data_IF_242403220392
#
_entry.id   IF_242403220392
#
_cell.length_a   1.000
_cell.length_b   1.000
_cell.length_c   1.000
_cell.angle_alpha   90.00
_cell.angle_beta   90.00
_cell.angle_gamma   90.00
#
_symmetry.space_group_name_H-M   'P 1'
#
loop_
_entity.id
_entity.type
_entity.pdbx_description
1 polymer ?
#
# COMPACT_ATOMS: atom_id res chain seq x y z
N UNK A 1 -22.19 -13.01 -4.16
CA UNK A 1 -20.76 -14.16 -3.19
C UNK A 1 -20.86 -14.88 -4.30
N UNK A 2 -21.36 -15.52 -4.77
CA UNK A 2 -20.95 -16.97 -6.19
C UNK A 2 -20.59 -16.21 -7.05
N UNK A 3 -20.61 -14.94 -7.55
CA UNK A 3 -19.95 -14.73 -8.91
C UNK A 3 -18.76 -14.28 -8.55
N UNK A 4 -18.48 -13.23 -7.35
CA UNK A 4 -16.91 -13.07 -6.72
C UNK A 4 -16.04 -14.05 -6.72
N UNK A 5 -16.84 -15.82 -6.38
CA UNK A 5 -15.73 -16.38 -6.05
C UNK A 5 -15.72 -17.07 -7.42
N UNK A 6 -16.33 -16.75 -8.32
CA UNK A 6 -16.39 -17.79 -9.45
C UNK A 6 -14.58 -17.05 -10.31
N UNK A 7 -15.37 -15.57 -10.45
CA UNK A 7 -14.19 -14.36 -11.10
C UNK A 7 -12.81 -14.73 -10.26
N UNK A 8 -12.53 -15.10 -9.07
CA UNK A 8 -12.08 -15.16 -8.42
C UNK A 8 -11.29 -16.12 -8.70
N UNK A 9 -11.67 -17.40 -8.85
CA UNK A 9 -11.18 -19.07 -9.16
C UNK A 9 -10.55 -19.11 -11.02
N UNK A 10 -10.93 -18.51 -11.56
CA UNK A 10 -10.48 -18.33 -12.90
C UNK A 10 -9.56 -17.26 -13.72
N UNK A 11 -9.29 -15.93 -12.29
CA UNK A 11 -7.93 -15.04 -12.32
C UNK A 11 -6.85 -15.70 -11.60
N UNK A 12 -7.00 -16.59 -10.67
CA UNK A 12 -6.01 -17.18 -10.06
C UNK A 12 -4.37 -17.32 -10.48
N UNK A 13 -4.95 -17.81 -11.93
CA UNK A 13 -3.64 -18.22 -12.27
C UNK A 13 -2.37 -17.72 -12.57
N UNK A 14 -2.76 -16.25 -12.99
CA UNK A 14 -2.73 -14.89 -13.62
C UNK A 14 -1.79 -14.09 -12.34
N UNK A 15 -2.66 -14.34 -11.43
CA UNK A 15 -2.31 -12.92 -10.41
C UNK A 15 -1.37 -13.70 -9.53
N UNK A 16 -0.47 -12.05 -9.20
CA UNK A 16 0.67 -12.63 -8.30
C UNK A 16 0.10 -12.11 -6.54
N UNK A 17 -0.96 -11.58 -6.57
CA UNK A 17 -1.16 -11.35 -5.32
C UNK A 17 -2.72 -10.91 -5.04
N UNK A 18 -3.27 -11.00 -3.91
CA UNK A 18 -4.61 -10.75 -3.68
C UNK A 18 -5.20 -9.76 -2.51
N UNK A 19 -5.97 -9.26 -2.82
CA UNK A 19 -6.70 -7.65 -1.85
C UNK A 19 -7.69 -8.68 -1.23
N UNK A 20 -8.09 -7.94 0.18
CA UNK A 20 -9.02 -7.64 0.65
C UNK A 20 -9.48 -9.35 1.54
N UNK A 21 -8.78 -10.46 1.60
CA UNK A 21 -9.17 -11.95 1.84
C UNK A 21 -8.05 -11.93 3.07
N UNK A 22 -8.39 -12.49 4.26
CA UNK A 22 -8.05 -12.72 5.52
C UNK A 22 -8.38 -13.66 6.45
N UNK A 23 -7.88 -14.66 7.25
CA UNK A 23 -7.83 -15.42 7.76
C UNK A 23 -6.75 -16.87 7.71
N UNK A 24 -6.66 -17.31 8.64
CA UNK A 24 -5.25 -18.54 8.71
C UNK A 24 -5.69 -19.01 7.56
N UNK A 25 -6.76 -20.44 7.88
CA UNK A 25 -7.25 -21.53 7.23
C UNK A 25 -7.13 -20.90 6.18
N UNK A 26 -7.82 -20.05 5.46
CA UNK A 26 -8.49 -19.38 3.98
C UNK A 26 -7.31 -18.86 3.53
N UNK A 27 -6.39 -18.44 4.29
CA UNK A 27 -5.00 -18.15 3.29
C UNK A 27 -4.07 -19.35 3.07
N UNK A 28 -3.80 -20.44 3.73
CA UNK A 28 -3.16 -21.33 3.78
C UNK A 28 -3.88 -22.29 2.02
N UNK A 29 -5.38 -21.87 2.41
CA UNK A 29 -5.69 -23.05 1.60
C UNK A 29 -5.53 -22.60 -0.01
N UNK A 30 -6.19 -21.06 -0.03
CA UNK A 30 -5.77 -20.30 -1.06
C UNK A 30 -4.35 -19.99 -2.06
N UNK A 31 -3.11 -20.36 -1.05
CA UNK A 31 -1.70 -20.52 -1.12
C UNK A 31 -1.19 -22.08 -1.93
N UNK A 32 -1.73 -22.94 -1.31
CA UNK A 32 -1.97 -24.22 -1.91
C UNK A 32 -2.18 -24.37 -3.52
N UNK A 33 -3.39 -24.19 -3.42
CA UNK A 33 -4.56 -24.14 -4.28
C UNK A 33 -4.17 -23.18 -5.31
N UNK A 34 -3.42 -21.68 -5.42
CA UNK A 34 -2.48 -21.30 -6.30
C UNK A 34 -1.25 -21.78 -6.86
N UNK A 35 -0.28 -22.14 -5.81
CA UNK A 35 0.49 -22.87 -5.97
C UNK A 35 0.84 -24.12 -6.72
N UNK A 36 0.55 -25.00 -6.61
CA UNK A 36 -0.36 -26.08 -7.06
C UNK A 36 -0.96 -26.09 -9.08
N UNK A 37 -0.73 -24.71 -8.99
CA UNK A 37 -1.34 -24.61 -10.47
C UNK A 37 -0.36 -23.66 -11.33
N UNK A 38 0.84 -22.88 -10.27
CA UNK A 38 2.02 -21.87 -10.76
C UNK A 38 3.07 -23.03 -11.34
N UNK A 39 3.14 -22.61 -12.42
CA UNK A 39 4.70 -23.40 -13.02
C UNK A 39 5.45 -23.72 -12.50
N UNK A 40 6.04 -22.64 -11.63
CA UNK A 40 7.34 -21.79 -10.70
C UNK A 40 7.27 -21.72 -9.29
N UNK A 41 5.77 -22.36 -8.73
CA UNK A 41 5.73 -22.52 -7.23
C UNK A 41 5.77 -21.21 -6.56
N UNK A 42 5.67 -19.62 -7.13
CA UNK A 42 5.64 -18.63 -6.50
C UNK A 42 4.93 -18.05 -5.32
N UNK A 43 5.46 -18.03 -4.64
CA UNK A 43 3.72 -17.20 -3.21
C UNK A 43 3.12 -16.45 -3.61
N UNK A 44 2.00 -16.58 -3.53
CA UNK A 44 0.97 -15.31 -3.76
C UNK A 44 1.21 -14.27 -2.43
N UNK A 45 1.14 -12.75 -2.93
CA UNK A 45 1.15 -11.74 -1.80
C UNK A 45 -0.72 -11.75 -1.16
N UNK A 46 -0.84 -11.54 0.14
CA UNK A 46 -1.60 -11.14 0.63
C UNK A 46 -1.83 -10.09 1.08
N UNK A 47 -2.73 -9.11 0.93
CA UNK A 47 -2.62 -7.21 1.10
C UNK A 47 -4.17 -7.32 1.47
N UNK A 48 -4.01 -6.09 3.05
CA UNK A 48 -5.51 -5.63 2.96
C UNK A 48 -5.17 -3.97 3.64
N UNK A 49 -5.91 -3.70 3.80
CA UNK A 49 -6.04 -2.28 4.61
C UNK A 49 -6.09 -2.32 6.30
N UNK A 50 -5.03 -2.39 6.97
CA UNK A 50 -5.07 -2.20 8.22
C UNK A 50 -4.98 -0.63 8.52
N UNK A 51 -5.48 -0.13 8.76
CA UNK A 51 -5.14 1.49 8.81
C UNK A 51 -4.94 1.68 10.28
N UNK A 52 -6.04 1.32 11.17
CA UNK A 52 -5.92 1.30 12.46
C UNK A 52 -6.44 0.12 13.34
N UNK A 53 -6.25 -0.58 12.88
CA UNK A 53 -6.25 -2.34 13.26
C UNK A 53 -6.93 -3.28 12.61
N UNK A 54 -6.44 -4.54 13.21
CA UNK A 54 -7.28 -5.49 12.48
C UNK A 54 -8.28 -5.82 12.91
N UNK A 55 -8.43 -6.81 13.70
CA UNK A 55 -9.76 -7.20 14.39
C UNK A 55 -9.63 -5.89 15.73
N UNK A 56 -8.95 -6.08 16.79
CA UNK A 56 -8.55 -5.01 17.72
C UNK A 56 -8.56 -3.85 16.70
N UNK A 57 -9.82 -2.57 17.17
CA UNK A 57 -9.53 -1.83 16.09
C UNK A 57 -9.22 -0.75 17.44
N UNK A 58 -8.23 0.54 16.59
CA UNK A 58 -7.30 1.47 17.59
C UNK A 58 -8.23 2.50 16.90
N UNK A 59 -8.05 3.98 18.09
CA UNK A 59 -8.49 5.38 17.24
C UNK A 59 -8.10 5.67 15.87
N UNK A 60 -9.02 6.41 15.36
CA UNK A 60 -8.86 6.50 13.65
C UNK A 60 -7.20 7.43 13.61
N UNK A 61 -7.01 7.58 12.24
CA UNK A 61 -5.71 8.38 12.22
C UNK A 61 -5.41 9.65 12.96
N UNK A 62 -6.39 10.41 12.18
CA UNK A 62 -6.53 11.84 12.94
C UNK A 62 -6.28 11.73 14.82
N UNK A 63 -7.44 11.06 15.07
CA UNK A 63 -7.49 11.01 16.81
C UNK A 63 -5.99 10.99 17.27
N UNK A 64 -5.36 9.87 16.19
CA UNK A 64 -3.94 9.13 16.87
C UNK A 64 -2.98 10.43 16.80
N UNK A 65 -3.20 11.36 15.63
CA UNK A 65 -2.44 12.56 15.38
C UNK A 65 -2.25 14.19 16.53
N UNK A 66 -3.73 13.72 16.81
CA UNK A 66 -4.27 14.40 18.16
C UNK A 66 -3.77 14.06 19.49
N UNK A 67 -2.97 13.22 19.61
CA UNK A 67 -2.29 12.69 20.83
C UNK A 67 -0.93 13.53 20.81
N UNK A 68 -0.25 14.00 19.59
CA UNK A 68 1.03 13.93 19.65
C UNK A 68 2.41 13.60 19.95
N UNK A 69 1.99 11.92 20.20
CA UNK A 69 2.75 10.73 20.34
C UNK A 69 2.93 9.95 19.23
N UNK A 70 3.62 9.93 19.00
CA UNK A 70 4.17 8.54 17.34
C UNK A 70 4.47 7.18 17.82
N UNK A 71 5.14 7.68 19.19
CA UNK A 71 5.24 5.83 19.56
C UNK A 71 4.54 4.98 19.98
N UNK A 72 3.39 5.78 20.61
CA UNK A 72 1.98 4.93 20.69
C UNK A 72 1.14 4.68 19.88
N UNK A 73 1.36 5.23 18.17
CA UNK A 73 0.69 4.75 16.96
C UNK A 73 1.90 3.69 16.51
N UNK A 74 3.04 3.64 16.99
CA UNK A 74 3.70 2.62 16.22
C UNK A 74 3.83 1.15 17.36
N UNK A 75 3.42 1.47 18.34
CA UNK A 75 2.64 0.45 19.55
C UNK A 75 1.55 -0.69 19.04
N UNK A 76 0.88 0.40 18.66
CA UNK A 76 -0.84 0.15 18.16
C UNK A 76 -0.43 -0.39 16.55
N UNK A 77 0.23 0.07 16.02
CA UNK A 77 1.05 -0.72 14.22
C UNK A 77 1.54 -1.82 14.52
N UNK A 78 2.61 -2.46 15.54
CA UNK A 78 2.51 -3.07 16.45
C UNK A 78 1.89 -4.70 16.79
N UNK A 79 0.70 -4.28 17.51
CA UNK A 79 -0.15 -5.06 17.94
C UNK A 79 -1.22 -4.97 16.63
N UNK A 80 -1.76 -4.34 15.41
CA UNK A 80 -2.02 -4.88 14.75
C UNK A 80 -1.31 -5.49 13.61
N UNK A 81 -0.24 -5.68 13.42
CA UNK A 81 0.70 -6.28 12.48
C UNK A 81 0.82 -8.05 13.05
N UNK A 82 0.76 -7.88 14.52
CA UNK A 82 1.01 -9.39 15.21
C UNK A 82 -0.82 -10.24 14.53
N UNK A 83 -1.95 -8.87 14.48
CA UNK A 83 -3.06 -9.76 14.43
C UNK A 83 -3.01 -10.14 12.82
N UNK A 84 -2.78 -9.06 12.07
CA UNK A 84 -2.42 -9.25 10.45
C UNK A 84 -1.80 -10.53 9.86
N UNK A 85 -0.51 -10.73 10.79
CA UNK A 85 0.06 -11.60 10.04
C UNK A 85 -0.37 -12.69 10.51
N UNK A 86 -0.89 -13.46 11.76
CA UNK A 86 -1.10 -14.60 12.63
C UNK A 86 -2.64 -14.73 11.69
N UNK A 87 -3.52 -14.31 10.88
CA UNK A 87 -4.43 -14.20 9.88
C UNK A 87 -4.04 -14.26 8.43
N UNK A 88 -3.01 -14.39 8.47
CA UNK A 88 -1.95 -14.86 7.14
C UNK A 88 -1.72 -13.46 6.14
N UNK A 89 -2.09 -12.46 6.16
CA UNK A 89 -1.45 -10.91 5.86
C UNK A 89 0.12 -10.58 5.46
N UNK A 90 0.74 -10.67 4.26
CA UNK A 90 2.10 -10.52 3.97
C UNK A 90 2.28 -8.58 3.96
N UNK A 91 0.99 -7.99 3.68
CA UNK A 91 1.07 -6.59 3.14
C UNK A 91 -0.22 -5.67 4.11
N UNK A 92 0.35 -4.43 4.37
CA UNK A 92 -0.75 -3.40 4.82
C UNK A 92 -0.95 -2.31 3.92
N UNK A 93 -1.81 -2.00 3.53
CA UNK A 93 -2.35 -0.20 2.95
C UNK A 93 -2.00 1.02 4.23
N UNK A 94 -0.96 0.92 4.83
CA UNK A 94 -0.92 1.95 5.92
C UNK A 94 0.76 2.19 5.97
N UNK A 95 1.10 3.32 6.52
CA UNK A 95 0.50 4.57 7.11
C UNK A 95 -0.02 4.94 6.23
N UNK A 96 -1.49 5.88 5.99
CA UNK A 96 -1.71 6.60 5.10
C UNK A 96 -1.16 8.30 5.39
N UNK A 97 -0.09 8.79 5.03
CA UNK A 97 0.55 9.71 5.13
C UNK A 97 0.22 10.80 4.90
N UNK A 98 -0.68 10.77 3.92
CA UNK A 98 -1.01 11.97 2.89
C UNK A 98 -1.53 13.71 4.43
N UNK A 99 -0.81 14.39 3.83
CA UNK A 99 -0.84 16.02 4.51
C UNK A 99 -2.57 16.43 4.62
N UNK A 100 -3.01 16.94 4.97
CA UNK A 100 -4.51 17.62 5.07
C UNK A 100 -4.12 18.94 4.92
N UNK A 101 -4.43 19.40 4.21
CA UNK A 101 -4.70 20.91 4.44
C UNK A 101 -6.50 21.84 4.15
N UNK A 102 -7.10 21.06 3.30
CA UNK A 102 -8.20 21.41 3.43
C UNK A 102 -9.43 19.86 4.10
N UNK A 103 -9.87 21.09 5.51
CA UNK A 103 -10.77 20.00 6.52
C UNK A 103 -12.20 19.60 5.79
N UNK A 104 -12.25 20.02 4.38
CA UNK A 104 -13.46 19.39 3.46
C UNK A 104 -13.47 18.02 2.57
N UNK A 105 -11.71 17.63 2.88
CA UNK A 105 -11.46 16.47 1.98
C UNK A 105 -12.11 15.11 3.09
N UNK A 106 -12.93 14.01 2.41
CA UNK A 106 -13.33 13.25 2.80
C UNK A 106 -12.72 12.61 3.23
N UNK A 107 -11.33 12.04 3.20
CA UNK A 107 -10.69 11.07 3.63
C UNK A 107 -10.09 11.62 5.13
N UNK A 108 -9.92 12.84 5.51
CA UNK A 108 -9.28 13.41 6.52
C UNK A 108 -9.25 12.87 7.68
N UNK A 109 -10.08 11.58 7.95
CA UNK A 109 -10.18 10.88 9.31
C UNK A 109 -9.08 10.10 9.09
N UNK A 110 -8.71 9.50 8.23
CA UNK A 110 -7.38 8.69 7.63
C UNK A 110 -6.10 9.21 7.70
N UNK A 111 -6.07 10.42 8.07
CA UNK A 111 -4.63 11.40 7.93
C UNK A 111 -4.18 11.59 9.76
N UNK A 112 -3.15 11.83 10.25
CA UNK A 112 -2.55 12.48 11.36
C UNK A 112 -2.38 14.06 11.59
N UNK A 113 -3.15 14.47 10.28
CA UNK A 113 -3.05 16.23 10.00
C UNK A 113 -2.40 16.98 9.35
N UNK A 114 -2.12 17.83 9.49
CA UNK A 114 -1.80 19.57 8.95
C UNK A 114 -0.60 19.46 8.87
N UNK A 115 0.24 19.24 10.02
CA UNK A 115 1.87 19.40 10.68
C UNK A 115 2.57 18.53 9.67
N UNK A 116 3.34 18.80 8.61
CA UNK A 116 4.41 17.63 8.00
C UNK A 116 5.93 17.20 8.78
N UNK A 117 6.14 18.14 9.93
CA UNK A 117 6.72 17.32 10.83
C UNK A 117 6.24 16.22 11.80
N UNK A 118 5.02 16.51 12.38
CA UNK A 118 4.67 15.61 13.20
C UNK A 118 3.84 14.39 12.44
N UNK A 119 3.56 14.70 10.90
CA UNK A 119 2.94 13.66 10.08
C UNK A 119 4.17 12.48 9.78
N UNK A 120 5.70 13.14 9.48
CA UNK A 120 6.85 12.44 9.21
C UNK A 120 7.22 11.62 10.51
N UNK A 121 6.96 12.36 11.67
CA UNK A 121 7.01 11.56 12.95
C UNK A 121 6.08 9.66 13.05
N UNK A 122 5.14 10.62 12.72
CA UNK A 122 4.46 9.57 12.98
C UNK A 122 4.19 8.46 11.84
N UNK A 123 4.71 8.54 10.35
CA UNK A 123 5.07 7.54 9.17
C UNK A 123 6.21 7.04 9.53
N UNK A 124 7.28 7.47 10.08
CA UNK A 124 8.27 6.63 10.63
C UNK A 124 7.87 5.51 11.77
N UNK A 125 7.27 6.08 13.01
CA UNK A 125 6.79 4.95 13.89
C UNK A 125 6.23 4.05 13.66
N UNK A 126 4.99 4.55 12.30
CA UNK A 126 3.77 3.45 12.25
C UNK A 126 4.44 2.28 11.14
N UNK A 127 5.46 2.78 9.94
CA UNK A 127 6.36 1.80 9.24
C UNK A 127 7.13 0.85 10.14
N UNK A 128 7.73 1.74 11.57
CA UNK A 128 8.57 0.50 12.07
C UNK A 128 7.39 0.01 13.26
N UNK A 129 6.62 0.14 13.36
CA UNK A 129 5.61 -1.23 13.85
C UNK A 129 4.90 -2.18 13.29
N UNK A 130 4.84 -2.09 11.91
CA UNK A 130 4.37 -3.00 11.27
C UNK A 130 5.44 -3.76 10.75
N UNK A 131 6.89 -3.05 10.58
CA UNK A 131 7.65 -3.98 9.59
C UNK A 131 8.75 -4.74 10.83
N UNK A 132 9.01 -3.76 11.82
CA UNK A 132 10.34 -3.94 12.62
C UNK A 132 11.53 -3.86 12.12
N UNK A 133 12.28 -3.98 12.37
CA UNK A 133 13.72 -4.36 12.08
C UNK A 133 13.96 -5.27 10.34
N UNK A 134 13.04 -6.47 9.99
CA UNK A 134 13.55 -7.61 9.32
C UNK A 134 12.19 -8.06 9.55
N UNK A 135 11.44 -7.80 7.90
CA UNK A 135 10.16 -8.55 7.58
C UNK A 135 10.09 -10.12 7.95
N UNK A 136 10.96 -10.73 8.04
CA UNK A 136 11.03 -12.61 8.61
C UNK A 136 10.65 -12.76 9.44
N UNK A 137 10.90 -11.42 10.59
CA UNK A 137 10.59 -11.74 12.35
C UNK A 137 9.11 -11.96 12.51
N UNK A 138 8.81 -12.83 13.32
CA UNK A 138 7.08 -13.51 13.37
C UNK A 138 6.22 -12.30 13.83
N UNK A 139 5.08 -11.91 13.11
CA UNK A 139 4.07 -11.12 13.59
C UNK A 139 4.66 -9.48 12.87
N UNK A 140 4.96 -9.74 11.89
CA UNK A 140 5.22 -8.32 11.06
C UNK A 140 4.71 -8.76 9.80
N UNK A 141 4.81 -7.38 9.21
CA UNK A 141 4.14 -7.53 7.61
C UNK A 141 4.64 -5.96 6.98
N UNK A 142 4.71 -6.45 5.96
CA UNK A 142 5.14 -5.26 4.75
C UNK A 142 4.28 -3.96 4.96
N UNK A 143 4.85 -2.34 5.19
CA UNK A 143 3.98 -1.46 4.95
C UNK A 143 3.99 -0.65 3.96
N UNK A 144 2.91 -0.61 3.57
CA UNK A 144 3.09 0.32 1.98
C UNK A 144 2.18 1.41 2.03
N UNK A 145 3.14 2.37 2.07
CA UNK A 145 2.81 3.95 2.84
C UNK A 145 1.99 4.55 1.45
N UNK A 146 1.01 5.53 1.87
CA UNK A 146 -0.09 5.74 0.78
C UNK A 146 -0.77 7.30 0.69
N UNK A 147 -1.31 8.10 0.27
CA UNK A 147 -1.20 7.76 -1.38
C UNK A 147 -0.06 8.78 -2.34
N UNK A 148 1.19 8.41 -2.91
CA UNK A 148 1.87 9.17 -3.39
C UNK A 148 1.83 9.85 -4.67
N UNK A 149 1.29 11.18 -4.73
CA UNK A 149 1.40 11.84 -4.04
C UNK A 149 0.35 13.49 -3.70
N UNK A 150 0.91 13.82 -2.66
CA UNK A 150 -0.07 15.06 -2.82
C UNK A 150 -1.20 15.19 -2.28
N UNK A 151 -2.34 13.97 -2.12
CA UNK A 151 -3.55 13.86 -2.64
C UNK A 151 -4.48 14.07 -1.22
N UNK A 152 -4.25 14.79 -0.41
CA UNK A 152 -4.57 15.82 0.86
C UNK A 152 -4.69 17.47 -0.02
N UNK A 153 -3.95 17.86 -0.54
CA UNK A 153 -4.30 19.35 -1.52
C UNK A 153 -5.08 19.50 -2.21
N UNK A 154 -5.85 18.52 -2.46
CA UNK A 154 -7.16 18.37 -3.65
C UNK A 154 -7.76 19.89 -3.64
N UNK A 155 -7.95 20.50 -4.88
CA UNK A 155 -8.87 21.76 -4.62
C UNK A 155 -10.08 22.23 -4.47
N UNK A 156 -10.08 22.91 -2.95
CA UNK A 156 -11.46 22.59 -2.46
C UNK A 156 -12.34 21.21 -1.97
N UNK A 157 -10.93 20.48 -1.13
CA UNK A 157 -10.80 19.31 -0.25
C UNK A 157 -11.81 18.27 -1.43
N UNK A 158 -11.78 18.16 -2.84
CA UNK A 158 -12.39 17.27 -3.83
C UNK A 158 -11.58 16.07 -3.80
N UNK A 159 -12.10 14.85 -3.36
CA UNK A 159 -11.55 13.79 -3.83
C UNK A 159 -11.02 13.62 -5.20
N UNK A 160 -10.53 12.45 -5.27
CA UNK A 160 -10.39 12.17 -6.68
C UNK A 160 -9.80 13.22 -8.00
N UNK A 161 -9.62 14.33 -7.36
CA UNK A 161 -9.74 15.41 -8.42
C UNK A 161 -8.17 15.94 -8.43
N UNK A 162 -7.52 17.59 -9.01
CA UNK A 162 -7.01 18.28 -9.30
C UNK A 162 -6.26 18.47 -8.07
N UNK A 163 -4.91 18.33 -7.94
CA UNK A 163 -3.78 18.89 -6.68
C UNK A 163 -3.06 20.01 -7.97
N UNK A 164 -3.48 20.90 -7.49
CA UNK A 164 -2.11 22.37 -8.31
C UNK A 164 -1.67 22.92 -7.47
N UNK A 165 -0.01 22.51 -7.28
CA UNK A 165 0.69 23.19 -6.19
C UNK A 165 1.75 23.66 -6.70
N UNK A 166 2.95 25.12 -6.26
CA UNK A 166 4.02 25.10 -6.91
C UNK A 166 5.30 23.78 -6.29
N UNK A 167 5.83 23.93 -7.04
CA UNK A 167 7.26 22.58 -6.55
C UNK A 167 7.33 22.88 -5.20
N UNK A 168 7.80 24.27 -4.54
CA UNK A 168 8.35 24.11 -3.57
C UNK A 168 7.29 24.30 -2.30
N UNK A 169 6.14 24.15 -2.62
CA UNK A 169 4.95 23.83 -1.49
C UNK A 169 4.87 22.43 -1.42
N UNK A 170 5.12 21.57 -2.80
CA UNK A 170 5.47 20.58 -2.89
C UNK A 170 6.08 19.90 -2.39
N UNK A 171 7.22 19.65 -2.39
CA UNK A 171 8.76 19.43 -1.64
C UNK A 171 8.55 19.82 -0.01
N UNK A 172 8.08 20.86 0.10
CA UNK A 172 7.77 21.09 1.71
C UNK A 172 7.12 21.01 2.64
N UNK A 173 5.68 19.79 1.90
CA UNK A 173 4.65 20.68 2.79
C UNK A 173 4.34 18.25 2.85
N UNK A 174 4.28 18.44 1.76
CA UNK A 174 3.62 16.73 0.80
C UNK A 174 4.86 15.71 0.70
N UNK A 175 5.87 16.11 0.57
CA UNK A 175 6.67 15.16 0.40
C UNK A 175 7.70 14.37 1.46
N UNK A 176 7.58 15.47 2.79
CA UNK A 176 8.60 15.11 4.14
C UNK A 176 7.99 14.10 5.05
N UNK A 177 6.69 13.07 5.03
CA UNK A 177 6.05 12.24 5.68
C UNK A 177 6.40 10.69 4.84
N UNK A 178 6.19 11.15 3.29
CA UNK A 178 7.14 10.07 2.51
C UNK A 178 8.34 9.60 2.46
N UNK A 179 9.51 10.59 2.51
CA UNK A 179 10.52 10.55 3.00
C UNK A 179 10.96 9.85 3.84
N UNK A 180 10.32 10.36 5.27
CA UNK A 180 10.49 9.81 6.42
C UNK A 180 9.68 8.42 6.77
N UNK A 181 8.48 7.89 5.80
CA UNK A 181 8.36 6.37 5.40
C UNK A 181 9.38 5.47 5.11
N UNK A 182 9.90 5.91 3.96
CA UNK A 182 10.66 5.24 2.88
C UNK A 182 12.52 5.58 3.67
N UNK A 183 12.46 6.29 4.58
CA UNK A 183 14.15 6.12 5.51
C UNK A 183 13.78 5.27 6.66
N UNK A 184 12.24 4.78 6.98
CA UNK A 184 12.02 3.95 7.54
C UNK A 184 12.17 2.30 7.58
N UNK A 185 12.26 2.60 6.26
CA UNK A 185 12.20 1.07 5.50
C UNK A 185 10.94 0.32 5.20
N UNK A 186 10.07 1.55 4.62
CA UNK A 186 8.69 1.11 4.04
C UNK A 186 9.10 0.25 2.65
N UNK A 187 8.41 -0.99 2.73
CA UNK A 187 8.69 -1.76 1.47
C UNK A 187 7.86 -1.29 0.48
N UNK A 188 6.93 -0.91 0.41
CA UNK A 188 5.73 -0.09 -0.55
C UNK A 188 5.40 0.88 -0.86
N UNK A 189 4.74 1.73 -1.62
CA UNK A 189 4.28 2.60 -1.96
C UNK A 189 3.39 2.65 -3.02
N UNK A 190 2.18 3.43 -2.49
CA UNK A 190 0.79 3.21 -3.33
C UNK A 190 0.70 4.75 -4.15
N UNK A 191 0.20 4.69 -5.20
CA UNK A 191 0.17 5.83 -6.10
C UNK A 191 -1.32 6.40 -5.76
N UNK A 192 -1.41 7.76 -5.58
CA UNK A 192 -2.76 8.80 -5.45
C UNK A 192 -3.91 8.41 -7.25
N UNK A 193 -4.77 9.20 -6.55
CA UNK A 193 -5.67 9.32 -7.62
C UNK A 193 -5.36 10.64 -8.19
N UNK A 194 -5.44 11.42 -7.53
CA UNK A 194 -5.59 12.90 -8.09
C UNK A 194 -4.41 13.36 -9.17
N UNK A 195 -4.27 14.58 -9.72
CA UNK A 195 -3.81 15.08 -11.04
C UNK A 195 -2.76 15.84 -10.06
N UNK A 196 -1.27 15.60 -10.26
CA UNK A 196 -0.54 17.00 -9.89
C UNK A 196 -0.20 18.05 -11.03
N UNK A 197 -0.62 19.06 -11.10
CA UNK A 197 -0.23 19.49 -12.70
C UNK A 197 -1.00 19.01 -13.90
N UNK A 198 -1.98 18.59 -13.87
CA UNK A 198 -2.76 18.19 -14.77
C UNK A 198 -2.38 16.63 -15.37
N UNK A 199 -1.38 16.32 -14.64
CA UNK A 199 -1.08 14.60 -14.80
C UNK A 199 -1.55 14.13 -13.44
N UNK A 200 -2.20 12.57 -14.12
CA UNK A 200 -2.47 11.76 -12.91
C UNK A 200 -1.04 10.95 -12.11
N UNK A 201 -1.41 10.72 -10.87
CA UNK A 201 -0.23 10.65 -10.38
C UNK A 201 0.49 8.86 -11.06
N UNK A 202 -0.76 7.92 -10.94
CA UNK A 202 -0.16 6.64 -11.74
C UNK A 202 0.41 6.83 -12.81
N UNK A 203 0.30 7.87 -14.07
CA UNK A 203 0.99 7.66 -15.01
C UNK A 203 1.89 9.26 -15.28
N UNK A 204 2.73 9.83 -13.92
CA UNK A 204 3.18 10.81 -13.71
C UNK A 204 4.81 10.27 -13.77
N UNK A 205 5.50 10.43 -14.56
CA UNK A 205 6.98 9.45 -14.65
C UNK A 205 7.81 10.31 -13.77
N UNK A 206 7.89 11.76 -13.78
CA UNK A 206 8.38 13.22 -12.76
C UNK A 206 8.24 12.66 -11.48
N UNK A 207 6.87 11.98 -10.93
CA UNK A 207 6.67 12.28 -10.13
C UNK A 207 7.12 10.21 -9.32
N UNK A 208 7.05 9.71 -10.01
CA UNK A 208 7.14 8.20 -9.61
C UNK A 208 9.28 7.56 -10.23
N UNK A 209 9.38 8.39 -11.27
CA UNK A 209 11.28 7.75 -11.78
C UNK A 209 11.70 8.61 -11.14
N UNK A 210 11.56 10.28 -11.22
CA UNK A 210 12.42 11.41 -10.65
C UNK A 210 12.50 11.49 -9.48
N UNK A 211 11.28 11.82 -8.23
CA UNK A 211 11.63 12.42 -7.24
C UNK A 211 11.31 11.21 -6.36
N UNK A 212 10.03 9.98 -6.56
CA UNK A 212 10.44 8.98 -5.83
C UNK A 212 11.42 7.91 -6.19
N UNK A 213 11.57 7.27 -6.86
CA UNK A 213 13.33 6.35 -7.31
C UNK A 213 14.16 7.10 -7.29
N UNK A 214 14.19 8.34 -7.91
CA UNK A 214 15.04 9.09 -8.21
C UNK A 214 15.94 9.46 -6.91
N UNK A 215 15.66 10.62 -6.48
CA UNK A 215 15.67 11.71 -5.29
C UNK A 215 15.50 10.97 -3.84
N UNK A 216 14.59 10.67 -3.86
CA UNK A 216 14.06 9.64 -2.31
C UNK A 216 14.68 8.51 -2.45
N UNK A 217 15.62 7.62 -3.28
CA UNK A 217 15.84 6.58 -2.82
C UNK A 217 14.92 5.49 -2.63
N UNK A 218 13.62 5.35 -3.51
CA UNK A 218 13.25 4.40 -3.19
C UNK A 218 13.24 3.19 -4.20
N UNK A 219 13.45 1.62 -3.50
CA UNK A 219 13.93 0.90 -3.95
C UNK A 219 12.41 -0.45 -4.29
N UNK A 220 11.99 -0.36 -3.57
CA UNK A 220 10.95 -1.16 -3.07
C UNK A 220 9.94 -1.35 -4.21
N UNK A 221 8.56 -1.98 -3.52
CA UNK A 221 7.61 -1.83 -5.24
C UNK A 221 6.27 -0.89 -4.79
N UNK A 222 6.12 -0.37 -5.92
CA UNK A 222 5.52 0.59 -6.38
C UNK A 222 4.10 0.29 -6.58
N UNK A 223 2.76 0.20 -5.70
CA UNK A 223 1.13 -0.62 -6.42
C UNK A 223 0.39 0.62 -6.57
N UNK A 224 -0.37 0.41 -7.88
CA UNK A 224 -1.58 1.73 -8.00
C UNK A 224 -2.25 1.20 -6.80
N UNK A 225 -2.68 2.60 -6.63
CA UNK A 225 -4.29 2.68 -6.50
C UNK A 225 -5.35 2.08 -6.89
N UNK A 226 -6.71 1.64 -5.91
CA UNK A 226 -7.96 0.50 -7.03
C UNK A 226 -8.47 1.39 -7.88
N UNK A 227 -8.11 0.84 -9.15
CA UNK A 227 -8.40 1.22 -10.26
C UNK A 227 -7.45 2.54 -10.92
N UNK A 228 -6.89 3.35 -10.21
CA UNK A 228 -5.86 4.36 -10.75
C UNK A 228 -5.17 4.27 -11.99
N UNK A 229 -5.20 3.32 -12.52
CA UNK A 229 -4.57 3.62 -14.09
C UNK A 229 -5.30 3.21 -14.52
N UNK A 230 -6.65 2.61 -15.15
CA UNK A 230 -7.49 3.15 -15.51
C UNK A 230 -8.34 4.45 -15.25
N UNK A 231 -8.45 4.94 -14.17
CA UNK A 231 -9.08 6.20 -14.36
C UNK A 231 -8.19 6.98 -14.68
N UNK A 232 -6.92 6.99 -15.37
CA UNK A 232 -6.62 7.86 -16.63
C UNK A 232 -6.93 8.14 -17.67
N UNK A 233 -7.86 7.09 -18.32
CA UNK A 233 -8.45 7.34 -19.66
C UNK A 233 -10.02 8.49 -18.93
N UNK A 234 -10.55 8.43 -18.09
CA UNK A 234 -11.56 8.95 -17.65
C UNK A 234 -11.01 10.87 -17.57
N UNK A 235 -9.68 10.76 -16.81
CA UNK A 235 -9.15 11.79 -16.98
C UNK A 235 -8.16 12.47 -18.13
N UNK A 236 -9.00 11.76 -19.01
CA UNK A 236 -8.67 11.94 -20.86
C UNK A 236 -6.93 12.24 -20.71
N UNK A 237 -5.79 12.03 -19.91
CA UNK A 237 -4.45 11.65 -20.07
C UNK A 237 -4.37 10.18 -20.68
N UNK A 238 -4.93 9.62 -20.85
CA UNK A 238 -4.55 8.02 -21.98
C UNK A 238 -5.69 8.04 -22.58
N UNK A 239 -5.73 7.38 -23.72
CA UNK A 239 -6.59 7.47 -24.86
C UNK A 239 -7.00 6.18 -24.59
N UNK A 240 -6.55 4.76 -24.22
CA UNK A 240 -7.65 4.00 -23.48
C UNK A 240 -6.68 3.05 -22.92
N UNK A 241 -7.23 1.89 -22.43
CA UNK A 241 -6.51 1.12 -21.43
C UNK A 241 -4.92 0.83 -21.94
N UNK A 242 -4.88 0.18 -23.03
CA UNK A 242 -2.99 0.03 -23.26
C UNK A 242 -2.43 1.43 -23.32
N UNK A 243 -2.85 2.70 -23.92
CA UNK A 243 -1.82 3.62 -23.07
C UNK A 243 -1.98 3.86 -21.86
N UNK A 244 -3.22 3.22 -21.11
CA UNK A 244 -2.98 3.61 -19.57
C UNK A 244 -1.79 2.41 -19.04
N UNK A 245 -1.64 1.92 -19.29
CA UNK A 245 -0.74 0.02 -18.74
C UNK A 245 0.69 1.08 -19.49
N UNK A 246 0.82 1.32 -21.02
CA UNK A 246 2.14 1.68 -20.97
C UNK A 246 2.67 2.70 -20.17
N UNK A 247 1.88 3.72 -20.18
CA UNK A 247 2.21 5.20 -19.53
C UNK A 247 2.62 4.47 -18.23
N UNK A 248 1.60 3.82 -17.44
CA UNK A 248 1.97 3.39 -15.92
C UNK A 248 2.98 2.68 -15.32
N UNK A 249 3.14 1.61 -16.57
CA UNK A 249 4.75 0.88 -16.42
C UNK A 249 5.71 1.59 -17.16
N UNK A 250 5.57 2.85 -17.83
CA UNK A 250 7.06 3.35 -17.79
C UNK A 250 7.14 4.54 -16.87
N UNK A 251 6.39 4.97 -16.36
CA UNK A 251 6.07 5.44 -14.83
C UNK A 251 6.71 4.86 -13.78
N UNK A 252 6.84 3.51 -13.63
CA UNK A 252 7.87 2.27 -13.20
C UNK A 252 6.35 2.39 -11.90
N UNK A 253 5.28 2.09 -12.37
CA UNK A 253 4.56 1.17 -11.45
C UNK A 253 4.44 -0.39 -11.29
N UNK A 254 4.91 -1.12 -10.34
CA UNK A 254 4.79 -2.70 -10.48
C UNK A 254 3.56 -3.25 -10.64
N UNK A 255 2.70 -2.90 -9.76
CA UNK A 255 1.52 -3.35 -9.46
C UNK A 255 0.33 -3.04 -9.77
N UNK A 256 -0.80 -3.15 -10.99
CA UNK A 256 -2.11 -2.69 -11.33
C UNK A 256 -3.21 -3.52 -10.26
N UNK A 257 -3.77 -2.23 -9.36
CA UNK A 257 -4.54 -3.14 -8.37
C UNK A 257 -6.16 -2.73 -9.29
N UNK A 258 -6.87 -4.15 -9.55
CA UNK A 258 -8.02 -4.60 -9.81
C UNK A 258 -8.23 -4.12 -10.51
N UNK A 259 -7.45 -3.62 -11.94
CA UNK A 259 -7.94 -3.75 -13.30
C UNK A 259 -8.04 -4.47 -14.11
N UNK A 260 -6.62 -5.18 -14.17
CA UNK A 260 -6.21 -5.81 -15.19
C UNK A 260 -5.42 -5.41 -16.48
N UNK A 261 -5.56 -4.03 -16.45
CA UNK A 261 -4.98 -3.57 -17.43
C UNK A 261 -3.72 -3.79 -17.79
N UNK A 262 -2.51 -4.11 -16.61
CA UNK A 262 -1.15 -4.92 -17.14
C UNK A 262 -1.53 -6.28 -17.95
N UNK A 263 -2.15 -7.31 -17.38
CA UNK A 263 -2.10 -8.49 -17.57
C UNK A 263 -3.03 -8.57 -19.47
N UNK A 264 -3.99 -7.90 -19.53
CA UNK A 264 -4.41 -7.64 -21.09
C UNK A 264 -3.99 -7.24 -22.01
N UNK A 265 -2.89 -6.40 -21.92
CA UNK A 265 -2.39 -5.71 -23.05
C UNK A 265 -0.68 -5.37 -22.93
N UNK A 266 0.40 -6.07 -21.77
CA UNK A 266 1.44 -5.52 -21.81
C UNK A 266 2.32 -6.70 -22.77
N UNK A 267 1.82 -7.82 -22.50
CA UNK A 267 2.47 -8.75 -23.60
C UNK A 267 2.27 -8.34 -25.13
N UNK A 268 1.40 -7.71 -25.51
CA UNK A 268 0.71 -7.37 -26.89
C UNK A 268 1.81 -6.62 -26.97
N UNK A 269 2.32 -5.50 -26.48
CA UNK A 269 2.49 -4.23 -26.47
C UNK A 269 4.09 -4.34 -26.32
N UNK A 270 4.78 -5.72 -25.59
CA UNK A 270 5.98 -5.66 -26.14
C UNK A 270 5.94 -6.41 -27.38
N UNK A 271 5.39 -7.14 -27.96
CA UNK A 271 5.23 -7.84 -29.44
C UNK A 271 5.36 -7.09 -30.13
N UNK A 272 4.42 -6.02 -30.60
CA UNK A 272 4.66 -4.78 -30.82
C UNK A 272 5.48 -3.98 -31.01
N UNK A 273 6.75 -3.83 -29.62
CA UNK A 273 7.47 -3.07 -29.85
C UNK A 273 7.17 -1.86 -28.99
N UNK A 274 6.08 -1.18 -28.70
CA UNK A 274 5.65 -0.15 -27.70
C UNK A 274 6.06 0.14 -26.19
N UNK A 275 6.29 -1.48 -26.09
CA UNK A 275 7.12 -1.27 -24.85
C UNK A 275 8.49 -2.31 -24.50
N UNK A 276 9.43 -1.47 -23.76
CA UNK A 276 10.25 -2.47 -23.62
C UNK A 276 10.10 -3.09 -22.55
N UNK A 277 10.56 -4.65 -22.95
CA UNK A 277 10.39 -5.59 -22.01
C UNK A 277 11.16 -5.78 -20.54
N UNK A 278 12.45 -4.74 -20.44
CA UNK A 278 12.95 -4.80 -19.59
C UNK A 278 12.08 -4.00 -18.26
N UNK A 279 11.13 -3.66 -19.06
CA UNK A 279 10.23 -2.40 -18.06
C UNK A 279 9.43 -3.44 -16.87
N UNK A 280 9.07 -4.24 -17.61
CA UNK A 280 8.91 -5.43 -16.53
C UNK A 280 9.51 -6.73 -15.94
N UNK A 281 10.79 -6.89 -16.54
CA UNK A 281 11.63 -7.11 -15.09
C UNK A 281 11.84 -6.59 -14.92
N UNK A 282 12.07 -5.38 -14.75
CA UNK A 282 11.97 -4.24 -13.60
C UNK A 282 10.98 -4.45 -12.15
N UNK A 283 9.91 -4.37 -12.91
CA UNK A 283 8.87 -4.44 -11.87
C UNK A 283 8.95 -6.23 -11.30
N UNK A 284 8.90 -6.94 -12.16
CA UNK A 284 8.87 -8.91 -11.56
C UNK A 284 9.65 -8.92 -10.21
N UNK A 285 10.84 -7.82 -10.78
CA UNK A 285 12.63 -8.27 -10.06
C UNK A 285 12.02 -7.91 -8.50
N UNK A 286 11.64 -6.42 -8.16
CA UNK A 286 11.11 -5.74 -6.97
C UNK A 286 9.80 -6.60 -6.48
N UNK A 287 8.95 -7.30 -7.01
CA UNK A 287 7.95 -8.46 -6.45
C UNK A 287 8.25 -9.45 -6.09
N UNK A 288 9.54 -9.88 -6.67
CA UNK A 288 10.09 -10.80 -6.31
C UNK A 288 11.01 -10.95 -4.91
N UNK A 289 12.03 -9.76 -4.94
CA UNK A 289 12.85 -9.49 -4.00
C UNK A 289 11.95 -9.13 -2.18
N UNK A 290 10.69 -8.48 -2.96
CA UNK A 290 9.44 -8.26 -1.44
C UNK A 290 9.44 -9.67 -0.95
N UNK A 291 8.78 -10.55 -1.85
CA UNK A 291 8.51 -11.80 -1.65
C UNK A 291 9.57 -12.53 -0.54
N UNK A 292 10.80 -12.27 -1.01
CA UNK A 292 12.32 -12.65 -0.18
C UNK A 292 12.49 -12.36 1.01
N UNK A 293 12.28 -10.80 0.95
CA UNK A 293 12.47 -9.70 2.34
C UNK A 293 11.38 -10.26 3.53
N UNK A 294 10.14 -10.71 2.66
CA UNK A 294 8.97 -11.32 3.80
C UNK A 294 9.40 -13.16 4.07
N UNK A 295 10.29 -13.33 3.53
CA UNK A 295 10.67 -15.04 3.58
C UNK A 295 9.66 -16.13 3.11
N UNK A 296 9.00 -15.43 1.80
CA UNK A 296 7.82 -16.08 1.45
C UNK A 296 8.51 -17.39 0.57
N UNK A 297 9.97 -17.53 0.16
CA UNK A 297 9.99 -18.94 -0.60
C UNK A 297 10.40 -19.96 0.02
N UNK A 298 11.10 -19.34 1.54
CA UNK A 298 11.08 -20.07 2.71
C UNK A 298 9.77 -21.14 3.42
N UNK A 299 9.11 -20.10 3.29
CA UNK A 299 7.68 -20.53 4.15
C UNK A 299 6.46 -19.58 3.26
N UNK A 300 6.01 -20.27 2.09
CA UNK A 300 4.82 -19.33 2.03
C UNK A 300 3.48 -19.03 2.66
N UNK A 301 3.40 -19.61 3.67
CA UNK A 301 2.48 -19.07 5.02
C UNK A 301 2.84 -18.19 5.87
N UNK A 302 4.08 -17.46 5.59
CA UNK A 302 4.82 -16.95 6.68
C UNK A 302 4.39 -17.29 8.30
N UNK A 303 3.28 -16.25 8.78
CA UNK A 303 3.01 -16.68 10.13
C UNK A 303 1.19 -16.96 10.07
N UNK A 304 0.68 -17.20 9.35
CA UNK A 304 -0.33 -17.75 9.29
C UNK A 304 -0.55 -19.12 10.33
N UNK A 305 -1.75 -18.62 11.11
CA UNK A 305 -1.61 -19.80 12.26
C UNK A 305 -3.55 -19.41 13.09
N UNK A 306 -4.21 -20.34 12.36
CA UNK A 306 -5.70 -20.31 12.99
C UNK A 306 -5.40 -19.87 14.93
N UNK A 307 -4.45 -20.35 15.40
CA UNK A 307 -4.84 -20.49 17.02
C UNK A 307 -3.95 -19.17 17.38
N UNK A 308 -3.21 -18.87 16.77
CA UNK A 308 -2.03 -17.45 17.08
C UNK A 308 -3.64 -16.62 16.67
N UNK A 309 -3.88 -16.35 15.91
CA UNK A 309 -5.04 -15.87 15.39
C UNK A 309 -6.02 -15.11 16.05
N UNK A 310 -6.74 -16.72 17.05
CA UNK A 310 -7.57 -16.88 17.81
C UNK A 310 -7.07 -15.85 19.13
N UNK A 311 -6.15 -16.21 18.96
CA UNK A 311 -5.07 -16.15 20.53
C UNK A 311 -5.10 -14.42 20.68
N UNK A 312 -4.45 -13.51 19.94
CA UNK A 312 -4.16 -12.13 19.24
C UNK A 312 -5.49 -11.10 19.04
N UNK A 313 -6.69 -12.04 18.46
CA UNK A 313 -7.03 -11.08 18.17
C UNK A 313 -8.53 -10.64 19.43
N UNK A 314 -8.46 -9.26 19.67
CA UNK A 314 -9.12 -8.80 20.94
C UNK A 314 -8.38 -9.06 22.24
N UNK A 315 -7.12 -9.37 21.95
CA UNK A 315 -6.15 -10.16 23.74
C UNK A 315 -6.41 -8.72 24.40
N UNK A 316 -6.70 -9.10 25.79
CA UNK A 316 -6.26 -8.05 26.80
C UNK A 316 -5.21 -6.66 26.73
N UNK A 317 -3.78 -7.12 26.12
CA UNK A 317 -3.13 -6.33 25.95
C UNK A 317 -3.62 -5.83 25.12
N UNK A 318 -3.94 -5.95 23.63
CA UNK A 318 -4.71 -5.47 22.39
C UNK A 318 -5.58 -4.33 22.89
N UNK A 319 -6.64 -4.80 23.60
CA UNK A 319 -7.66 -3.65 23.72
C UNK A 319 -7.04 -2.61 25.10
N UNK A 320 -6.27 -3.16 26.10
CA UNK A 320 -5.83 -2.45 26.89
C UNK A 320 -5.32 -0.76 26.16
N UNK A 321 -3.95 -1.05 24.88
CA UNK A 321 -3.16 -0.19 24.68
C UNK A 321 -4.80 0.39 23.41
N UNK A 322 -6.14 -0.13 22.81
CA UNK A 322 -6.66 0.48 22.40
C UNK A 322 -7.82 1.62 23.11
N UNK A 323 -7.15 1.28 24.50
CA UNK A 323 -7.89 2.22 25.53
C UNK A 323 -6.83 3.75 25.90
N UNK A 324 -5.99 3.62 25.92
CA UNK A 324 -5.01 4.99 26.70
C UNK A 324 -4.87 5.38 25.57
N UNK A 325 -5.35 5.77 24.18
CA UNK A 325 -5.55 7.02 23.44
C UNK A 325 -6.74 7.67 24.23
N UNK A 326 -7.53 7.38 24.58
CA UNK A 326 -8.93 7.89 25.57
C UNK A 326 -8.14 8.54 26.83
N UNK A 327 -7.26 8.47 27.39
CA UNK A 327 -6.63 9.25 28.73
C UNK A 327 -5.60 10.03 28.54
N UNK A 328 -5.54 10.46 26.94
CA UNK A 328 -4.48 11.36 26.81
C UNK A 328 -5.16 12.06 26.06
N UNK A 329 -6.43 12.34 25.64
CA UNK A 329 -7.02 13.31 24.97
C UNK A 329 -8.41 14.37 25.92
N UNK A 330 -8.49 13.80 27.45
CA UNK A 330 -8.68 14.28 28.23
C UNK A 330 -7.87 15.39 29.26
#
# INVERSE_FOLDING_TARGET
>A
RRQRQMCIRDSLEMAGSILGAAGADTMKKLQDDYMAKQPHHIPMLFMMDVIHGMKTIFPAPLAQGATFDPELSGECASAAAKEASAAGLHVTFSPMVDLVRDARWGRVVESTGEDPYLNSRFSEAIVKGFQGDDLKTPGKVASCIKHFAGYGGAVAGRDYNTVELSEHTFREFYLPAYKAGIDAGAAMVMTSFNTINGVPASTNKWLMRDILRGEMGFDGVLISDFAAILETVAHRSSKDAADAAKKALEAGVDIDMMTSVYAANLCRLVEEGEVDEHLIDECCLRILELKNKLGLFENPYKDADAEKEKAYNLCPEHRALAVSYTHLTL
#
